data_IF_205252327446
#
_entry.id   IF_205252327446
#
_cell.length_a   1.000
_cell.length_b   1.000
_cell.length_c   1.000
_cell.angle_alpha   90.00
_cell.angle_beta   90.00
_cell.angle_gamma   90.00
#
_symmetry.space_group_name_H-M   'P 1'
#
loop_
_entity.id
_entity.type
_entity.pdbx_description
1 polymer ?
#
# COMPACT_ATOMS: atom_id res chain seq x y z
N UNK A 1 60.92 -2.31 -13.91
CA UNK A 1 60.09 -3.62 -14.90
C UNK A 1 59.58 -3.74 -13.90
N UNK A 2 57.98 -4.11 -14.65
CA UNK A 2 57.07 -4.88 -14.49
C UNK A 2 56.78 -6.19 -13.43
N UNK A 3 56.07 -6.20 -12.14
CA UNK A 3 54.25 -5.82 -11.98
C UNK A 3 54.19 -5.74 -10.85
N UNK A 4 52.77 -5.36 -10.32
CA UNK A 4 52.14 -6.18 -9.58
C UNK A 4 50.26 -5.68 -10.14
N UNK A 5 49.61 -6.77 -10.83
CA UNK A 5 47.98 -6.67 -10.60
C UNK A 5 47.47 -6.53 -9.51
N UNK A 6 46.46 -5.36 -9.47
CA UNK A 6 45.45 -5.62 -8.32
C UNK A 6 43.85 -5.17 -9.11
N UNK A 7 43.16 -6.29 -9.39
CA UNK A 7 42.01 -6.82 -9.93
C UNK A 7 41.30 -6.25 -8.18
N UNK A 8 40.73 -5.57 -8.12
CA UNK A 8 40.06 -5.14 -6.63
C UNK A 8 38.78 -5.37 -7.34
N UNK A 9 37.95 -6.46 -6.86
CA UNK A 9 36.78 -7.17 -6.99
C UNK A 9 35.72 -6.43 -6.21
N UNK A 10 34.86 -5.72 -7.19
CA UNK A 10 33.39 -5.08 -6.87
C UNK A 10 32.37 -5.78 -7.57
N UNK A 11 32.43 -6.70 -7.07
CA UNK A 11 31.37 -8.05 -6.80
C UNK A 11 30.89 -7.61 -5.16
N UNK A 12 29.87 -6.96 -5.47
CA UNK A 12 29.27 -6.30 -4.02
C UNK A 12 28.27 -4.75 -4.16
N UNK A 13 27.59 -5.15 -4.99
CA UNK A 13 26.65 -3.73 -5.19
C UNK A 13 24.57 -4.63 -5.30
N UNK A 14 24.74 -4.55 -3.87
CA UNK A 14 23.19 -4.66 -3.44
C UNK A 14 22.42 -5.99 -3.92
N UNK A 15 22.38 -7.06 -2.88
CA UNK A 15 21.34 -7.39 -3.12
C UNK A 15 20.52 -6.91 -2.46
N UNK A 16 19.34 -6.62 -3.20
CA UNK A 16 18.20 -6.10 -2.91
C UNK A 16 17.53 -6.19 -2.33
N UNK A 17 17.33 -5.95 -0.97
CA UNK A 17 16.05 -6.16 0.14
C UNK A 17 14.44 -6.35 -0.57
N UNK A 18 14.35 -5.59 -1.66
CA UNK A 18 13.62 -4.84 -2.15
C UNK A 18 11.94 -5.04 -2.27
N UNK A 19 12.26 -6.50 -2.36
CA UNK A 19 10.61 -6.91 -2.32
C UNK A 19 9.70 -7.06 -0.88
N UNK A 20 10.59 -7.65 0.07
CA UNK A 20 9.81 -7.45 1.33
C UNK A 20 8.88 -6.11 1.70
N UNK A 21 9.99 -5.67 1.72
CA UNK A 21 10.12 -4.17 1.98
C UNK A 21 8.47 -3.42 1.89
N UNK A 22 8.41 -3.71 0.22
CA UNK A 22 7.49 -3.26 -0.10
C UNK A 22 5.73 -3.53 0.53
N UNK A 23 5.81 -4.65 0.77
CA UNK A 23 4.63 -5.46 1.16
C UNK A 23 4.19 -4.77 2.93
N UNK A 24 5.13 -4.47 3.41
CA UNK A 24 5.74 -3.65 4.74
C UNK A 24 4.85 -1.97 4.39
N UNK A 25 5.42 -1.22 3.59
CA UNK A 25 5.15 0.05 3.30
C UNK A 25 3.98 0.48 2.99
N UNK A 26 3.15 -0.26 2.30
CA UNK A 26 1.68 -0.20 2.22
C UNK A 26 0.92 -0.17 3.67
N UNK A 27 1.22 -0.58 4.50
CA UNK A 27 0.55 -0.92 5.83
C UNK A 27 1.30 0.26 6.58
N UNK A 28 2.33 0.79 6.33
CA UNK A 28 3.39 1.16 7.52
C UNK A 28 3.46 3.24 7.12
N UNK A 29 2.76 2.73 5.62
CA UNK A 29 2.61 4.19 4.89
C UNK A 29 1.26 5.04 4.97
N UNK A 30 0.64 5.94 5.73
CA UNK A 30 -0.80 6.23 5.55
C UNK A 30 -1.27 6.70 4.54
N UNK A 31 -0.11 7.24 3.84
CA UNK A 31 -0.21 7.64 2.23
C UNK A 31 -0.50 7.23 1.38
N UNK A 32 0.12 5.74 1.28
CA UNK A 32 0.01 4.48 0.52
C UNK A 32 -1.48 4.38 0.50
N UNK A 33 -1.85 4.09 1.90
CA UNK A 33 -3.33 3.54 1.83
C UNK A 33 -4.16 4.60 2.07
N UNK A 34 -3.79 5.77 1.63
CA UNK A 34 -4.87 6.77 0.94
C UNK A 34 -5.30 7.01 -0.28
N UNK A 35 -3.59 6.59 -1.12
CA UNK A 35 -3.95 6.89 -2.54
C UNK A 35 -4.67 5.81 -2.96
N UNK A 36 -4.68 4.50 -2.38
CA UNK A 36 -5.53 3.46 -2.65
C UNK A 36 -6.83 3.70 -2.46
N UNK A 37 -7.24 4.36 -1.57
CA UNK A 37 -8.57 4.46 -0.69
C UNK A 37 -9.01 5.36 -2.22
N UNK A 38 -8.37 6.03 -2.11
CA UNK A 38 -8.77 7.40 -3.36
C UNK A 38 -9.03 6.79 -4.74
N UNK A 39 -8.39 5.75 -5.30
CA UNK A 39 -8.45 4.68 -6.17
C UNK A 39 -9.64 4.08 -6.27
N UNK A 40 -10.05 3.22 -4.98
CA UNK A 40 -10.95 2.49 -4.76
C UNK A 40 -12.63 3.17 -4.43
N UNK A 41 -12.40 4.57 -3.68
CA UNK A 41 -13.72 5.23 -3.98
C UNK A 41 -13.84 5.53 -5.98
N UNK A 42 -12.95 5.79 -6.37
CA UNK A 42 -13.20 6.05 -7.62
C UNK A 42 -13.51 4.90 -8.42
N UNK A 43 -13.32 3.88 -8.48
CA UNK A 43 -14.02 2.51 -9.06
C UNK A 43 -15.58 2.55 -8.62
N UNK A 44 -15.71 3.20 -7.37
CA UNK A 44 -17.18 2.97 -7.10
C UNK A 44 -18.05 4.31 -7.55
N UNK A 45 -17.07 5.43 -7.76
CA UNK A 45 -17.54 6.62 -8.45
C UNK A 45 -18.22 6.24 -10.22
N UNK A 46 -16.96 5.31 -10.40
CA UNK A 46 -17.48 4.67 -11.93
C UNK A 46 -18.46 3.31 -12.10
N UNK A 47 -19.17 3.06 -10.75
CA UNK A 47 -19.92 1.94 -10.89
C UNK A 47 -18.92 0.39 -10.80
N UNK A 48 -17.91 0.18 -10.39
CA UNK A 48 -17.46 -1.11 -10.27
C UNK A 48 -18.12 -1.93 -9.03
N UNK A 49 -18.76 -2.94 -9.34
CA UNK A 49 -18.85 -3.79 -7.87
C UNK A 49 -17.92 -4.36 -7.39
N UNK A 50 -18.49 -4.23 -5.83
CA UNK A 50 -17.23 -4.78 -4.59
C UNK A 50 -16.92 -5.81 -5.46
N UNK A 51 -17.10 -6.99 -5.65
CA UNK A 51 -16.59 -8.32 -6.38
C UNK A 51 -15.93 -7.44 -7.76
N UNK A 52 -16.25 -6.67 -8.52
CA UNK A 52 -14.95 -6.18 -9.92
C UNK A 52 -14.26 -5.73 -8.69
N UNK A 53 -13.71 -5.07 -7.49
CA UNK A 53 -13.05 -3.91 -7.18
C UNK A 53 -12.30 -5.33 -6.07
N UNK A 54 -12.57 -6.27 -5.65
CA UNK A 54 -11.72 -7.47 -4.64
C UNK A 54 -11.19 -8.51 -6.26
N UNK A 55 -11.47 -8.42 -7.44
CA UNK A 55 -11.15 -9.05 -8.82
C UNK A 55 -10.03 -8.26 -9.20
N UNK A 56 -10.07 -7.32 -9.42
CA UNK A 56 -9.16 -6.03 -9.29
C UNK A 56 -7.61 -6.06 -8.65
N UNK A 57 -8.20 -5.95 -6.96
CA UNK A 57 -7.11 -5.73 -6.51
C UNK A 57 -6.32 -7.47 -6.18
N UNK A 58 -7.31 -8.43 -6.42
CA UNK A 58 -6.21 -9.60 -6.51
C UNK A 58 -5.32 -9.80 -7.47
N UNK A 59 -5.80 -8.85 -8.87
CA UNK A 59 -4.94 -9.36 -10.22
C UNK A 59 -3.88 -7.95 -9.83
N UNK A 60 -3.58 -6.98 -9.39
CA UNK A 60 -2.54 -6.38 -9.17
C UNK A 60 -1.63 -5.94 -8.33
N UNK A 61 -2.40 -6.50 -6.85
CA UNK A 61 -1.81 -6.89 -5.45
C UNK A 61 -0.97 -8.28 -5.60
N UNK A 62 -0.27 -8.31 -5.72
CA UNK A 62 0.36 -9.51 -5.64
C UNK A 62 0.98 -10.28 -4.48
N UNK A 63 1.48 -9.27 -3.43
CA UNK A 63 1.43 -9.73 -2.31
C UNK A 63 0.64 -9.91 -1.48
N UNK A 64 0.76 -10.88 -0.10
CA UNK A 64 -0.35 -11.61 0.65
C UNK A 64 -1.08 -10.49 1.31
N UNK A 65 0.15 -9.54 1.99
CA UNK A 65 -0.17 -8.36 3.01
C UNK A 65 -1.07 -7.55 2.15
N UNK A 66 -0.21 -6.79 1.18
CA UNK A 66 -0.65 -5.61 0.35
C UNK A 66 -2.37 -5.67 -0.26
N UNK A 67 -2.65 -7.23 -0.90
CA UNK A 67 -3.72 -7.69 -1.24
C UNK A 67 -4.71 -8.01 0.04
N UNK A 68 -4.65 -7.66 1.41
CA UNK A 68 -5.15 -8.24 2.16
C UNK A 68 -5.62 -6.43 2.54
N UNK A 69 -4.87 -5.78 2.90
CA UNK A 69 -5.00 -4.53 2.86
C UNK A 69 -6.12 -3.71 2.21
N UNK A 70 -5.56 -3.93 0.76
CA UNK A 70 -6.62 -3.18 -0.17
C UNK A 70 -8.07 -3.86 -0.07
N UNK A 71 -8.18 -5.07 -0.01
CA UNK A 71 -9.30 -5.82 0.36
C UNK A 71 -10.11 -4.99 1.41
N UNK A 72 -9.27 -4.89 2.74
CA UNK A 72 -10.28 -4.07 4.00
C UNK A 72 -10.53 -3.07 3.34
N UNK A 73 -10.39 -2.07 2.50
CA UNK A 73 -10.48 -0.79 2.16
C UNK A 73 -11.23 -0.83 1.30
N UNK A 74 -11.44 -1.66 0.22
CA UNK A 74 -12.32 -2.25 -0.72
C UNK A 74 -13.83 -2.60 0.30
N UNK A 75 -13.55 -3.29 1.35
CA UNK A 75 -14.68 -3.79 1.91
C UNK A 75 -15.59 -2.59 3.02
N UNK A 76 -14.45 -1.88 3.31
CA UNK A 76 -14.91 -0.24 4.17
C UNK A 76 -15.77 0.39 3.22
N UNK A 77 -15.39 0.76 1.93
CA UNK A 77 -15.50 1.80 1.12
C UNK A 77 -16.99 1.39 0.33
N UNK A 78 -16.84 -0.41 0.06
CA UNK A 78 -18.65 -0.83 -0.48
C UNK A 78 -19.10 -0.93 0.81
N UNK A 79 -18.97 -0.73 1.60
CA UNK A 79 -19.93 -1.28 2.84
C UNK A 79 -21.54 -0.51 2.38
N UNK A 80 -22.69 -1.57 2.65
CA UNK A 80 -23.75 -0.72 2.56
C UNK A 80 -24.25 0.95 3.18
N UNK A 81 -23.44 0.45 4.71
CA UNK A 81 -23.94 2.44 5.11
C UNK A 81 -22.33 3.02 4.96
N UNK A 82 -21.54 3.06 4.00
CA UNK A 82 -20.52 3.32 3.92
C UNK A 82 -20.97 4.72 3.10
N UNK A 83 -20.00 6.28 3.29
CA UNK A 83 -21.07 7.39 2.76
C UNK A 83 -20.37 7.11 1.64
N UNK A 84 -20.92 8.06 0.27
CA UNK A 84 -19.95 8.30 -0.84
C UNK A 84 -19.42 9.18 -0.81
N UNK A 85 -18.25 8.67 -0.50
CA UNK A 85 -17.21 9.60 -0.94
C UNK A 85 -16.33 9.80 -2.08
N UNK A 86 -15.99 10.91 -2.62
CA UNK A 86 -15.11 11.45 -3.56
C UNK A 86 -14.04 10.72 -2.99
N UNK A 87 -13.06 10.60 -4.61
CA UNK A 87 -11.27 10.03 -4.25
C UNK A 87 -10.85 10.85 -3.35
N UNK A 88 -10.52 11.96 -2.95
CA UNK A 88 -9.84 12.74 -2.42
C UNK A 88 -10.86 12.97 -1.24
N UNK A 89 -11.88 12.64 -0.60
CA UNK A 89 -12.69 12.21 0.81
C UNK A 89 -11.66 10.87 1.00
N UNK A 90 -12.26 10.20 0.54
CA UNK A 90 -11.62 8.90 0.70
C UNK A 90 -10.17 8.95 0.94
N UNK A 91 -9.12 9.10 0.47
CA UNK A 91 -7.73 9.22 0.12
C UNK A 91 -7.66 10.46 1.65
N UNK A 92 -8.26 10.93 2.01
CA UNK A 92 -7.74 12.17 3.17
C UNK A 92 -8.54 11.33 4.41
N UNK A 93 -9.36 10.90 4.49
CA UNK A 93 -10.22 9.84 5.71
C UNK A 93 -9.04 8.59 5.97
N UNK A 94 -8.68 7.71 4.97
CA UNK A 94 -8.30 6.63 4.92
C UNK A 94 -6.85 6.88 5.89
N UNK A 95 -6.30 7.78 5.11
CA UNK A 95 -4.52 8.55 5.77
C UNK A 95 -4.55 9.16 6.91
N UNK A 96 -5.86 9.86 7.15
CA UNK A 96 -5.90 10.15 8.89
C UNK A 96 -6.64 9.18 9.78
N UNK A 97 -7.33 8.30 9.20
CA UNK A 97 -7.77 6.77 9.97
C UNK A 97 -6.50 6.11 10.58
N UNK A 98 -5.64 5.66 9.73
CA UNK A 98 -3.98 5.07 9.74
C UNK A 98 -3.27 6.04 10.50
N UNK A 99 -3.53 7.29 10.64
CA UNK A 99 -2.13 8.12 11.05
C UNK A 99 -2.53 8.36 12.48
N UNK A 100 -3.96 8.30 13.24
CA UNK A 100 -4.61 8.70 14.52
C UNK A 100 -4.23 6.56 14.99
N UNK A 101 -4.61 5.71 13.99
CA UNK A 101 -3.79 4.39 14.88
C UNK A 101 -3.13 4.42 15.05
N UNK A 102 -1.77 4.79 14.58
CA UNK A 102 -0.42 4.71 14.51
C UNK A 102 -0.07 5.63 15.83
N UNK A 103 -0.72 6.51 15.82
CA UNK A 103 -0.17 7.71 17.15
C UNK A 103 -0.75 6.70 18.52
N UNK A 104 -1.91 5.59 18.58
CA UNK A 104 -1.96 4.67 19.34
C UNK A 104 -1.83 4.03 19.85
N UNK A 105 -1.14 3.80 18.70
CA UNK A 105 -0.29 2.48 19.02
C UNK A 105 1.44 2.80 18.87
N UNK A 106 1.65 4.16 19.43
CA UNK A 106 2.66 4.13 20.22
C UNK A 106 2.77 4.00 21.84
N UNK A 107 3.69 3.52 21.72
CA UNK A 107 3.95 3.15 23.52
C UNK A 107 3.90 4.34 24.13
N UNK A 108 3.29 4.49 25.14
CA UNK A 108 3.27 5.93 25.65
C UNK A 108 4.67 5.76 26.55
N UNK A 109 5.19 6.99 25.98
CA UNK A 109 6.95 7.45 26.51
C UNK A 109 6.84 7.74 28.02
#
# INVERSE_FOLDING_TARGET
>A
MKRVVVSAVLALCLAQPAVEAVAQTVSDQCFAIGDIAGQVASWRAHKKTKAQALDQAAKYYKGKSDRQAVSAIVEKIYSPNAPHMTPDQASMAFTSDCANQQKSQAPAQ
#
